data_IF_611300642762
#
_entry.id   IF_611300642762
#
_cell.length_a   1.000
_cell.length_b   1.000
_cell.length_c   1.000
_cell.angle_alpha   90.00
_cell.angle_beta   90.00
_cell.angle_gamma   90.00
#
_symmetry.space_group_name_H-M   'P 1'
#
loop_
_entity.id
_entity.type
_entity.pdbx_description
1 polymer ?
#
# COMPACT_ATOMS: atom_id res chain seq x y z
N UNK A 1 -10.19 -1.52 -15.47
CA UNK A 1 -8.65 -2.26 -15.07
C UNK A 1 -8.94 -1.63 -13.89
N UNK A 2 -7.69 -2.95 -12.52
CA UNK A 2 -7.65 -2.72 -11.54
C UNK A 2 -6.02 -2.91 -10.99
N UNK A 3 -6.00 -2.16 -9.70
CA UNK A 3 -5.28 -2.78 -9.13
C UNK A 3 -5.25 -3.65 -7.88
N UNK A 4 -4.52 -4.83 -8.45
CA UNK A 4 -4.20 -6.11 -7.34
C UNK A 4 -3.62 -5.39 -5.56
N UNK A 5 -4.40 -5.85 -4.46
CA UNK A 5 -3.88 -5.63 -3.70
C UNK A 5 -2.47 -7.02 -3.06
N UNK A 6 -1.66 -6.68 -2.85
CA UNK A 6 -0.99 -7.37 -1.89
C UNK A 6 -0.95 -7.50 -0.69
N UNK A 7 -0.52 -8.41 0.20
CA UNK A 7 -0.05 -8.91 1.20
C UNK A 7 0.90 -8.14 1.78
N UNK A 8 1.37 -7.32 2.52
CA UNK A 8 2.83 -6.31 2.55
C UNK A 8 2.85 -6.14 4.32
N UNK A 9 4.00 -6.54 4.24
CA UNK A 9 5.00 -6.73 5.75
C UNK A 9 5.01 -5.21 6.23
N UNK A 10 4.21 -4.61 7.39
CA UNK A 10 4.35 -3.82 8.01
C UNK A 10 5.73 -4.47 9.03
N UNK A 11 6.29 -3.55 9.70
CA UNK A 11 6.94 -3.28 11.18
C UNK A 11 6.34 -2.71 12.12
N UNK A 12 6.26 -3.62 13.06
CA UNK A 12 5.32 -2.84 14.31
C UNK A 12 6.27 -3.43 15.54
N UNK A 13 7.87 -3.55 15.17
CA UNK A 13 8.46 -3.97 16.50
C UNK A 13 8.45 -2.10 17.31
N UNK A 14 8.05 -1.12 17.20
CA UNK A 14 8.31 0.04 17.34
C UNK A 14 7.07 0.12 18.38
N UNK A 15 5.63 -0.70 18.48
CA UNK A 15 4.42 -0.83 19.38
C UNK A 15 5.11 -1.56 20.24
N UNK A 16 5.77 -2.78 20.87
CA UNK A 16 6.73 -3.32 21.62
C UNK A 16 5.40 -4.47 22.26
N UNK A 17 4.94 -5.18 21.03
CA UNK A 17 3.98 -5.73 21.20
C UNK A 17 4.05 -7.20 21.51
N UNK A 18 3.69 -7.98 22.60
CA UNK A 18 4.26 -9.50 22.10
C UNK A 18 2.81 -10.36 22.77
N UNK A 19 2.80 -11.45 21.98
CA UNK A 19 1.45 -12.82 21.75
C UNK A 19 2.07 -13.43 22.87
N UNK A 20 1.97 -14.22 24.00
CA UNK A 20 2.71 -15.12 25.00
C UNK A 20 3.79 -14.93 24.91
N UNK A 21 4.77 -13.93 25.32
CA UNK A 21 6.34 -13.67 25.13
C UNK A 21 6.76 -13.90 24.57
N UNK A 22 6.28 -14.01 23.05
CA UNK A 22 6.94 -13.48 22.12
C UNK A 22 6.65 -12.11 20.98
N UNK A 23 8.01 -11.71 21.01
CA UNK A 23 7.53 -10.47 20.30
C UNK A 23 7.31 -10.39 18.97
N UNK A 24 6.27 -9.48 18.33
CA UNK A 24 5.43 -9.74 17.31
C UNK A 24 6.40 -8.25 16.52
N UNK A 25 6.58 -8.93 15.47
CA UNK A 25 7.99 -8.43 14.41
C UNK A 25 6.97 -7.43 13.17
N UNK A 26 5.95 -8.01 12.37
CA UNK A 26 5.71 -7.81 11.55
C UNK A 26 4.25 -7.95 11.45
N UNK A 27 3.03 -7.26 11.04
CA UNK A 27 2.00 -8.15 10.19
C UNK A 27 1.78 -8.09 8.81
N UNK A 28 1.04 -9.01 8.04
CA UNK A 28 0.68 -8.48 6.59
C UNK A 28 -0.78 -7.91 6.90
N UNK A 29 -0.89 -7.11 5.34
CA UNK A 29 -2.54 -6.44 5.73
C UNK A 29 -2.02 -6.52 3.95
N UNK A 30 -3.57 -7.29 3.89
CA UNK A 30 -3.33 -7.04 2.33
C UNK A 30 -3.85 -5.10 1.81
N UNK A 31 -3.30 -4.62 0.57
CA UNK A 31 -3.29 -3.05 0.65
C UNK A 31 -2.71 -2.75 -0.74
N UNK A 32 -3.21 -1.56 -1.34
CA UNK A 32 -2.43 -0.64 -2.50
C UNK A 32 -2.41 0.35 -1.76
N UNK A 33 -1.07 0.72 -1.79
CA UNK A 33 -0.12 2.56 -1.13
C UNK A 33 -0.72 3.12 -2.25
N UNK A 34 -1.11 4.24 -2.11
CA UNK A 34 -0.86 5.43 -2.77
C UNK A 34 0.03 6.64 -2.44
N UNK A 35 0.78 7.67 -3.13
CA UNK A 35 1.01 8.54 -2.18
C UNK A 35 0.30 10.02 -2.91
N UNK A 36 0.29 11.09 -1.77
CA UNK A 36 -0.72 12.49 -2.33
C UNK A 36 1.11 13.12 -2.10
N UNK A 37 1.42 13.00 -2.98
CA UNK A 37 2.68 14.57 -3.18
C UNK A 37 2.60 15.46 -4.30
N UNK A 38 2.67 16.49 -3.81
CA UNK A 38 2.99 18.30 -4.44
C UNK A 38 3.78 17.41 -5.60
N UNK A 39 3.72 17.72 -6.83
CA UNK A 39 4.29 18.06 -8.24
C UNK A 39 6.01 18.27 -7.71
N UNK A 40 6.09 19.69 -7.62
CA UNK A 40 7.25 20.02 -7.18
C UNK A 40 8.24 18.97 -6.05
N UNK A 41 7.73 18.10 -5.71
CA UNK A 41 8.65 16.85 -4.61
C UNK A 41 8.80 15.75 -5.47
N UNK A 42 8.41 15.48 -6.86
CA UNK A 42 8.47 14.17 -7.33
C UNK A 42 9.67 13.77 -7.55
N UNK A 43 10.62 14.75 -8.09
CA UNK A 43 11.94 14.42 -7.62
C UNK A 43 12.32 13.97 -6.55
N UNK A 44 12.37 13.72 -5.36
CA UNK A 44 12.41 13.64 -4.51
C UNK A 44 12.19 11.87 -4.33
N UNK A 45 10.95 11.92 -4.65
CA UNK A 45 10.07 10.60 -4.43
C UNK A 45 10.74 9.89 -5.27
N UNK A 46 10.66 10.07 -6.96
CA UNK A 46 11.37 9.59 -7.70
C UNK A 46 12.27 8.67 -7.75
N UNK A 47 13.38 10.05 -7.27
CA UNK A 47 15.04 9.78 -7.49
C UNK A 47 15.55 9.44 -6.28
N UNK A 48 14.71 9.53 -4.75
CA UNK A 48 15.48 9.69 -3.45
C UNK A 48 16.69 10.37 -2.83
N UNK A 49 16.75 10.41 -1.62
CA UNK A 49 18.02 10.61 -1.18
C UNK A 49 19.02 9.70 -1.92
N UNK A 50 19.94 9.76 -2.61
CA UNK A 50 20.95 8.61 -2.75
C UNK A 50 20.49 7.12 -3.39
N UNK A 51 19.33 7.63 -4.23
CA UNK A 51 18.52 6.31 -5.35
C UNK A 51 17.82 6.03 -4.71
N UNK A 52 17.35 6.00 -3.01
CA UNK A 52 16.20 5.22 -2.10
C UNK A 52 15.03 5.70 -2.92
N UNK A 53 14.66 6.78 -3.98
CA UNK A 53 13.16 6.88 -4.91
C UNK A 53 12.46 5.76 -5.26
N UNK A 54 11.57 5.74 -5.59
CA UNK A 54 10.53 4.63 -5.84
C UNK A 54 10.65 4.25 -7.35
N UNK A 55 11.41 4.99 -8.24
CA UNK A 55 11.55 5.29 -9.46
C UNK A 55 10.50 6.17 -10.00
N UNK A 56 10.43 6.73 -11.35
CA UNK A 56 10.20 7.12 -12.07
C UNK A 56 8.93 6.80 -13.39
N UNK A 57 8.34 5.84 -12.58
CA UNK A 57 7.11 5.17 -13.55
C UNK A 57 5.99 5.39 -12.54
N UNK A 58 4.76 5.80 -13.00
CA UNK A 58 4.02 6.13 -11.48
C UNK A 58 2.53 6.26 -12.67
N UNK A 59 1.45 5.83 -12.36
CA UNK A 59 -0.12 6.20 -12.01
C UNK A 59 -0.99 7.59 -11.25
N UNK A 60 -0.95 8.23 -11.57
CA UNK A 60 -1.68 9.50 -11.12
C UNK A 60 -2.94 9.77 -11.49
N UNK A 61 -3.99 9.62 -10.10
CA UNK A 61 -5.22 8.99 -10.19
C UNK A 61 -5.85 10.98 -9.61
N UNK A 62 -6.68 10.73 -9.72
CA UNK A 62 -7.51 11.76 -9.09
C UNK A 62 -7.91 11.78 -7.74
N UNK A 63 -7.94 12.69 -6.98
CA UNK A 63 -7.88 12.53 -5.59
C UNK A 63 -9.50 12.27 -5.38
N UNK A 64 -10.36 12.47 -6.40
CA UNK A 64 -11.81 12.14 -6.09
C UNK A 64 -11.89 10.51 -6.08
N UNK A 65 -10.92 10.09 -6.66
CA UNK A 65 -11.34 8.27 -7.21
C UNK A 65 -11.20 8.15 -5.42
N UNK A 66 -9.95 8.68 -5.38
CA UNK A 66 -9.30 7.66 -3.86
C UNK A 66 -10.41 8.10 -2.83
N UNK A 67 -10.91 9.38 -2.60
CA UNK A 67 -12.06 9.15 -1.68
C UNK A 67 -13.37 8.70 -1.74
N UNK A 68 -13.49 8.28 -2.96
CA UNK A 68 -14.57 7.58 -3.45
C UNK A 68 -14.98 6.21 -3.19
N UNK A 69 -13.27 5.43 -2.85
CA UNK A 69 -12.90 3.63 -2.93
C UNK A 69 -12.16 4.08 -1.53
N UNK A 70 -12.67 4.87 -0.63
CA UNK A 70 -12.27 4.85 0.37
C UNK A 70 -11.14 5.00 1.18
N UNK A 71 -9.86 5.04 0.46
CA UNK A 71 -8.99 5.27 0.08
C UNK A 71 -8.27 6.25 1.24
N UNK A 72 -7.89 5.70 2.53
CA UNK A 72 -7.36 6.78 3.53
C UNK A 72 -6.00 7.30 3.65
N UNK A 73 -5.62 8.22 4.23
CA UNK A 73 -4.18 8.80 4.32
C UNK A 73 -3.77 7.97 5.63
N UNK A 74 -2.69 6.97 5.92
CA UNK A 74 -1.94 6.87 7.06
C UNK A 74 -1.71 7.67 8.21
N UNK A 75 -1.86 7.02 9.30
CA UNK A 75 -1.60 8.19 10.89
C UNK A 75 -0.35 7.31 11.23
N UNK A 76 0.38 8.42 10.76
CA UNK A 76 2.18 8.22 11.56
C UNK A 76 1.97 8.75 13.17
N UNK A 77 2.55 7.53 13.34
CA UNK A 77 2.67 7.42 14.95
C UNK A 77 4.34 7.49 15.46
N UNK A 78 4.56 8.51 16.46
CA UNK A 78 5.62 9.01 16.98
C UNK A 78 5.69 8.08 17.92
N UNK A 79 6.55 6.86 17.94
CA UNK A 79 6.90 5.64 18.91
C UNK A 79 7.37 5.47 20.41
N UNK A 80 7.40 7.02 20.51
CA UNK A 80 7.70 7.38 22.43
C UNK A 80 6.23 8.05 22.47
N UNK A 81 5.18 8.36 21.99
CA UNK A 81 4.21 9.14 22.29
C UNK A 81 2.78 8.07 23.21
N UNK A 82 1.94 8.96 23.88
CA UNK A 82 1.54 8.37 24.74
C UNK A 82 -0.03 7.67 23.74
N UNK A 83 -0.02 8.32 22.41
CA UNK A 83 -0.95 7.71 21.77
C UNK A 83 -0.38 6.31 21.54
N UNK A 84 0.72 5.85 20.89
CA UNK A 84 1.52 4.42 20.54
C UNK A 84 1.61 3.83 22.01
N UNK A 85 1.75 4.61 22.95
CA UNK A 85 1.67 3.55 24.48
C UNK A 85 0.53 3.17 25.04
N UNK A 86 -0.67 3.48 24.42
CA UNK A 86 -2.21 3.29 25.34
C UNK A 86 -2.91 2.73 23.30
N UNK A 87 -1.97 3.13 22.57
CA UNK A 87 -2.12 2.10 21.62
C UNK A 87 -1.65 0.33 21.77
N UNK A 88 -0.81 0.32 22.15
CA UNK A 88 -0.37 -1.08 22.91
C UNK A 88 -0.52 -1.69 23.53
N UNK A 89 -0.82 -0.75 24.82
CA UNK A 89 -2.12 -1.15 25.57
C UNK A 89 -3.21 -1.87 25.45
N UNK A 90 -4.35 -1.18 24.53
CA UNK A 90 -4.97 -1.78 23.71
C UNK A 90 -5.30 -2.98 23.19
N UNK A 91 -4.01 -3.01 22.45
CA UNK A 91 -3.38 -4.22 21.70
C UNK A 91 -3.24 -5.03 22.15
N UNK A 92 -1.92 -5.47 23.38
CA UNK A 92 -2.15 -6.26 24.50
C UNK A 92 -3.22 -6.79 24.99
N UNK A 93 -3.93 -5.98 25.46
CA UNK A 93 -5.60 -6.55 26.34
C UNK A 93 -6.12 -7.71 25.45
N UNK A 94 -6.45 -6.80 23.47
CA UNK A 94 -7.22 -7.96 23.08
C UNK A 94 -6.22 -9.42 23.02
N UNK A 95 -4.92 -9.07 22.67
CA UNK A 95 -4.19 -10.42 22.36
C UNK A 95 -4.20 -11.52 23.23
N UNK A 96 -4.38 -11.01 24.74
CA UNK A 96 -4.59 -11.60 26.06
C UNK A 96 -6.16 -12.60 25.96
N UNK A 97 -6.97 -11.42 25.72
CA UNK A 97 -8.34 -12.15 25.91
C UNK A 97 -8.98 -13.86 25.52
N UNK A 98 -9.05 -13.96 26.47
CA UNK A 98 -9.64 -15.77 26.11
C UNK A 98 -11.25 -15.85 25.41
N UNK A 99 -11.62 -14.72 25.29
CA UNK A 99 -12.97 -15.04 23.98
C UNK A 99 -13.94 -13.99 25.02
N UNK A 100 -13.43 -13.44 26.13
CA UNK A 100 -14.43 -12.35 26.60
C UNK A 100 -15.20 -11.59 26.09
N UNK A 101 -14.22 -10.84 25.18
CA UNK A 101 -14.65 -9.62 24.56
C UNK A 101 -15.84 -10.26 23.67
N UNK A 102 -16.16 -11.11 22.94
CA UNK A 102 -16.56 -11.61 21.71
C UNK A 102 -18.39 -12.01 22.96
N UNK A 103 -18.64 -11.89 23.76
CA UNK A 103 -19.67 -11.83 25.10
C UNK A 103 -20.03 -10.01 24.96
N UNK A 104 -20.13 -9.38 24.67
CA UNK A 104 -20.17 -7.74 24.53
C UNK A 104 -20.46 -7.26 23.39
N UNK A 105 -21.05 -6.29 22.96
CA UNK A 105 -21.61 -6.23 21.94
C UNK A 105 -20.43 -4.59 21.78
N UNK A 106 -20.32 -3.96 22.66
CA UNK A 106 -19.73 -2.66 23.00
C UNK A 106 -18.22 -2.80 22.80
N UNK A 107 -17.67 -4.01 23.21
CA UNK A 107 -16.43 -4.44 23.35
C UNK A 107 -15.88 -4.93 21.82
N UNK A 108 -16.90 -5.49 20.90
CA UNK A 108 -16.40 -6.04 20.03
C UNK A 108 -16.64 -5.07 19.35
N UNK A 109 -17.40 -4.05 18.90
CA UNK A 109 -17.25 -3.22 18.07
C UNK A 109 -16.14 -2.03 18.36
N UNK A 110 -15.31 -2.04 19.91
CA UNK A 110 -14.39 -1.26 20.39
C UNK A 110 -13.28 -2.16 19.25
N UNK A 111 -13.59 -3.07 19.36
CA UNK A 111 -11.98 -4.24 19.00
C UNK A 111 -12.35 -4.16 17.51
N UNK A 112 -12.88 -4.26 16.86
CA UNK A 112 -13.23 -3.56 15.21
C UNK A 112 -12.94 -2.15 14.96
N UNK A 113 -13.08 -1.47 16.03
CA UNK A 113 -12.35 -0.38 15.56
C UNK A 113 -10.73 -0.20 15.47
N UNK A 114 -10.42 -0.74 16.79
CA UNK A 114 -9.09 -0.64 16.76
C UNK A 114 -8.32 -1.34 15.88
N UNK A 115 -8.76 -2.34 15.35
CA UNK A 115 -8.16 -3.46 14.16
C UNK A 115 -8.64 -2.63 12.90
N UNK A 116 -9.19 -1.79 12.59
CA UNK A 116 -9.68 -0.78 11.79
C UNK A 116 -8.42 -0.05 11.88
N UNK A 117 -8.30 0.26 13.05
CA UNK A 117 -6.76 1.68 13.19
C UNK A 117 -6.06 1.00 13.20
N UNK A 118 -5.47 -0.03 13.36
CA UNK A 118 -3.97 -0.65 13.38
C UNK A 118 -3.58 -1.15 12.10
N UNK A 119 -4.65 -1.21 11.03
CA UNK A 119 -4.36 -1.34 9.76
C UNK A 119 -4.02 -0.18 9.00
N UNK A 120 -3.94 1.04 9.39
CA UNK A 120 -3.70 2.60 9.04
C UNK A 120 -3.02 3.46 9.54
N UNK A 121 -1.94 2.73 10.42
CA UNK A 121 -0.85 2.98 11.53
C UNK A 121 0.18 2.76 10.63
N UNK A 122 1.72 4.11 11.34
CA UNK A 122 2.73 3.71 10.47
C UNK A 122 3.93 4.70 11.07
N UNK A 123 4.78 4.08 11.85
CA UNK A 123 5.60 4.71 12.80
C UNK A 123 5.95 5.75 11.67
N UNK A 124 6.83 7.49 12.36
CA UNK A 124 6.98 8.17 11.79
C UNK A 124 8.59 8.22 10.95
N UNK A 125 8.94 7.38 11.43
CA UNK A 125 10.43 7.03 10.84
C UNK A 125 10.72 5.08 11.31
N UNK A 126 11.45 4.64 10.20
CA UNK A 126 11.94 3.19 10.34
C UNK A 126 12.71 2.96 9.70
N UNK A 127 13.16 1.34 9.69
CA UNK A 127 13.52 0.66 8.61
C UNK A 127 12.43 0.03 7.79
N UNK A 128 13.02 0.04 5.95
CA UNK A 128 12.84 -0.78 5.63
C UNK A 128 13.07 -1.81 4.57
N UNK A 129 12.42 -2.82 3.77
CA UNK A 129 13.66 -3.54 2.71
C UNK A 129 13.70 -3.20 1.35
N UNK A 130 14.67 -3.07 1.01
CA UNK A 130 14.51 -2.73 -0.31
C UNK A 130 15.30 -3.41 -1.39
N UNK A 131 15.00 -3.78 -2.40
CA UNK A 131 15.55 -4.25 -3.56
C UNK A 131 16.71 -3.70 -4.11
N UNK A 132 18.01 -3.88 -3.75
CA UNK A 132 19.12 -3.81 -4.49
C UNK A 132 19.47 -4.53 -5.83
N UNK A 133 18.80 -3.84 -6.84
CA UNK A 133 19.62 -4.28 -8.54
C UNK A 133 20.50 -4.65 -8.82
N UNK A 134 21.85 -3.95 -8.16
CA UNK A 134 23.41 -4.40 -8.19
C UNK A 134 23.64 -5.34 -7.29
N UNK A 135 23.59 -5.08 -6.25
CA UNK A 135 24.00 -6.26 -5.21
C UNK A 135 22.95 -7.81 -5.12
N UNK A 136 21.61 -7.53 -6.03
CA UNK A 136 20.74 -8.35 -6.22
C UNK A 136 20.37 -9.12 -4.70
N UNK A 137 19.94 -8.49 -3.71
CA UNK A 137 19.76 -8.29 -2.55
C UNK A 137 18.91 -7.59 -2.23
N UNK A 138 18.01 -7.76 -0.90
CA UNK A 138 17.30 -6.79 -0.04
C UNK A 138 18.37 -6.27 0.49
N UNK A 139 18.62 -5.21 0.82
CA UNK A 139 19.15 -3.97 1.57
C UNK A 139 17.85 -3.22 2.48
N UNK A 140 18.50 -2.84 3.83
CA UNK A 140 17.65 -2.44 4.41
C UNK A 140 18.05 -0.78 4.87
N UNK A 141 17.10 -0.41 4.69
CA UNK A 141 17.06 1.34 4.30
C UNK A 141 16.38 1.98 5.36
N UNK A 142 16.89 3.11 5.95
CA UNK A 142 16.21 4.23 7.04
C UNK A 142 15.51 4.95 6.08
N UNK A 143 14.41 5.25 6.81
CA UNK A 143 13.37 6.48 5.88
C UNK A 143 12.57 7.18 7.01
N UNK A 144 12.45 8.22 6.60
CA UNK A 144 11.09 8.85 7.65
C UNK A 144 9.65 8.60 6.36
N UNK A 145 8.92 7.75 7.09
CA UNK A 145 7.87 7.23 6.42
C UNK A 145 6.34 8.30 6.07
N UNK A 146 6.53 9.65 6.85
CA UNK A 146 5.87 10.74 6.97
C UNK A 146 6.44 11.19 5.86
N UNK A 147 7.24 11.59 5.12
CA UNK A 147 7.70 12.57 3.91
C UNK A 147 7.02 11.43 2.80
N UNK A 148 5.83 10.67 2.77
CA UNK A 148 5.50 9.50 1.58
C UNK A 148 4.33 9.86 1.14
N UNK A 149 3.30 10.87 2.36
CA UNK A 149 2.03 10.89 2.16
C UNK A 149 1.30 10.11 2.18
N UNK A 150 1.85 8.80 2.39
CA UNK A 150 0.69 7.59 2.30
C UNK A 150 -0.38 7.43 2.53
N UNK A 151 -1.36 6.85 0.96
CA UNK A 151 -2.93 6.86 1.39
C UNK A 151 -2.70 5.13 1.44
N UNK A 152 -3.79 4.47 1.90
CA UNK A 152 -3.80 3.19 1.76
C UNK A 152 -5.49 2.89 1.74
N UNK A 153 -5.85 2.20 0.49
CA UNK A 153 -6.49 1.57 0.07
C UNK A 153 -6.64 0.06 0.72
N UNK A 154 -7.42 -0.16 1.37
CA UNK A 154 -7.97 -1.78 2.08
C UNK A 154 -9.03 -2.42 1.71
N UNK A 155 -8.79 -3.90 1.11
CA UNK A 155 -9.93 -4.38 0.36
C UNK A 155 -10.88 -5.03 1.31
N UNK A 156 -12.01 -4.63 1.69
CA UNK A 156 -12.77 -5.79 2.00
C UNK A 156 -13.79 -6.63 1.78
N UNK A 157 -13.16 -7.79 2.25
CA UNK A 157 -13.12 -9.07 1.93
C UNK A 157 -14.53 -8.99 2.53
N UNK A 158 -14.96 -10.56 1.85
CA UNK A 158 -16.61 -11.33 2.87
C UNK A 158 -15.36 -12.26 4.03
N UNK A 159 -16.01 -12.63 5.05
CA UNK A 159 -15.62 -12.85 6.27
C UNK A 159 -14.50 -14.13 6.16
N UNK A 160 -15.21 -15.01 4.88
CA UNK A 160 -14.83 -15.92 5.00
C UNK A 160 -13.92 -16.79 3.75
N UNK A 161 -13.45 -15.26 3.05
CA UNK A 161 -12.38 -15.87 1.32
C UNK A 161 -11.42 -15.17 2.04
N UNK A 162 -11.14 -14.50 2.64
CA UNK A 162 -9.67 -14.03 3.04
C UNK A 162 -9.26 -13.66 4.62
N UNK A 163 -8.32 -13.39 5.07
CA UNK A 163 -7.45 -13.17 6.24
C UNK A 163 -7.20 -11.17 6.16
N UNK A 164 -8.04 -10.93 7.06
CA UNK A 164 -7.59 -9.50 7.31
C UNK A 164 -5.71 -8.73 7.13
N UNK A 165 -5.36 -9.59 8.25
CA UNK A 165 -4.20 -9.80 8.80
C UNK A 165 -3.74 -11.01 9.11
N UNK A 166 -2.14 -11.06 8.68
CA UNK A 166 -1.25 -12.07 8.87
C UNK A 166 -0.38 -11.84 9.98
N UNK A 167 -0.68 -12.49 11.22
CA UNK A 167 0.36 -12.98 12.13
C UNK A 167 0.76 -13.71 12.72
N UNK A 168 0.12 -14.70 11.78
CA UNK A 168 0.64 -16.41 12.36
C UNK A 168 2.08 -16.35 11.65
N UNK A 169 2.82 -17.34 12.26
CA UNK A 169 4.15 -17.44 11.04
C UNK A 169 4.34 -18.62 10.53
N UNK A 170 3.03 -19.07 9.97
CA UNK A 170 2.91 -20.23 8.92
C UNK A 170 2.02 -19.27 7.57
N UNK A 171 1.14 -18.64 8.26
CA UNK A 171 1.06 -17.54 7.49
C UNK A 171 1.59 -16.43 6.47
N UNK A 172 2.67 -16.10 7.19
CA UNK A 172 3.54 -15.01 6.95
C UNK A 172 4.92 -16.24 6.41
N UNK A 173 4.80 -17.61 6.47
CA UNK A 173 5.92 -18.15 5.78
C UNK A 173 5.41 -18.86 4.34
N UNK A 174 3.95 -18.67 4.16
CA UNK A 174 3.32 -19.26 3.30
C UNK A 174 3.17 -17.45 1.85
N UNK A 175 3.10 -16.63 2.47
CA UNK A 175 2.90 -15.63 1.91
C UNK A 175 4.18 -14.91 1.42
N UNK A 176 4.93 -14.94 2.29
CA UNK A 176 6.78 -14.39 1.98
C UNK A 176 7.31 -15.16 0.66
N UNK A 177 7.03 -16.54 1.08
CA UNK A 177 8.16 -17.94 0.29
C UNK A 177 7.14 -18.05 -1.05
N UNK A 178 5.73 -18.00 -1.19
CA UNK A 178 5.01 -18.40 -2.21
C UNK A 178 3.72 -17.38 -2.83
N UNK A 179 3.97 -15.98 -2.40
CA UNK A 179 2.89 -14.77 -2.42
C UNK A 179 1.02 -15.62 -2.20
N UNK A 180 0.82 -17.11 -1.55
CA UNK A 180 -0.28 -17.68 -1.14
C UNK A 180 -1.43 -16.53 -0.96
N UNK A 181 -1.67 -15.78 -0.19
CA UNK A 181 -2.80 -14.92 0.25
C UNK A 181 -2.86 -13.79 -0.78
N UNK A 182 -1.90 -13.71 -1.34
CA UNK A 182 -1.74 -12.60 -2.40
C UNK A 182 -2.20 -12.67 -3.71
N UNK A 183 -2.06 -14.24 -4.19
CA UNK A 183 -2.43 -14.38 -5.25
C UNK A 183 -4.29 -14.66 -5.40
N UNK A 184 -4.38 -15.37 -4.12
CA UNK A 184 -5.69 -15.78 -3.60
C UNK A 184 -6.60 -14.56 -3.86
N UNK A 185 -6.01 -12.88 -4.11
CA UNK A 185 -7.19 -11.89 -3.72
C UNK A 185 -7.74 -11.96 -4.93
N UNK A 186 -7.07 -12.69 -5.93
CA UNK A 186 -8.46 -11.84 -7.50
C UNK A 186 -9.43 -13.20 -7.44
N UNK A 187 -9.69 -14.22 -6.64
CA UNK A 187 -10.60 -15.24 -6.73
C UNK A 187 -11.77 -14.58 -5.31
N UNK A 188 -11.29 -13.44 -4.70
CA UNK A 188 -12.58 -12.14 -3.88
C UNK A 188 -13.54 -11.69 -5.02
N UNK A 189 -14.41 -11.37 -4.02
CA UNK A 189 -15.92 -10.96 -4.95
C UNK A 189 -15.17 -8.90 -4.96
N UNK A 190 -14.84 -8.38 -3.73
CA UNK A 190 -14.35 -6.88 -3.80
C UNK A 190 -12.62 -6.68 -3.57
N UNK A 191 -12.01 -7.66 -3.64
CA UNK A 191 -10.23 -8.02 -3.46
C UNK A 191 -9.64 -6.98 -4.58
N UNK A 192 -10.47 -6.27 -5.35
CA UNK A 192 -9.88 -5.87 -6.61
C UNK A 192 -10.09 -4.25 -6.85
N UNK A 193 -9.28 -3.14 -6.37
CA UNK A 193 -9.54 -2.27 -6.55
C UNK A 193 -9.75 -1.53 -8.56
N UNK A 194 -10.86 -1.44 -8.86
CA UNK A 194 -11.25 -1.81 -10.15
C UNK A 194 -11.00 0.43 -10.54
N UNK A 195 -10.51 0.89 -11.32
CA UNK A 195 -10.68 2.04 -11.77
C UNK A 195 -10.68 2.27 -13.40
N UNK A 196 -10.80 3.04 -13.87
CA UNK A 196 -11.50 3.17 -15.35
C UNK A 196 -10.41 4.60 -16.05
N UNK A 197 -10.24 4.62 -17.45
CA UNK A 197 -9.49 5.86 -17.91
C UNK A 197 -9.68 7.46 -17.59
N UNK A 198 -10.61 7.49 -17.10
CA UNK A 198 -11.51 8.81 -16.36
C UNK A 198 -11.06 9.04 -15.00
N UNK A 199 -10.80 8.08 -14.12
CA UNK A 199 -10.32 8.25 -12.74
C UNK A 199 -8.47 8.17 -13.19
N UNK A 200 -7.91 8.28 -13.97
CA UNK A 200 -6.43 8.60 -13.95
C UNK A 200 -6.26 10.33 -14.72
N UNK A 201 -4.85 10.78 -13.50
CA UNK A 201 -5.17 12.23 -14.19
C UNK A 201 -3.80 12.14 -15.18
N UNK A 202 -2.56 11.73 -14.44
CA UNK A 202 -1.63 11.03 -15.44
C UNK A 202 -0.57 9.99 -15.22
N UNK A 203 -0.14 9.47 -16.57
CA UNK A 203 1.00 8.58 -16.31
C UNK A 203 2.61 9.00 -16.73
N UNK A 204 3.56 8.76 -15.81
CA UNK A 204 4.62 9.14 -15.83
C UNK A 204 5.59 7.79 -16.50
N UNK A 205 6.41 8.42 -17.13
CA UNK A 205 7.01 7.50 -17.91
C UNK A 205 9.04 7.84 -17.45
N UNK A 206 9.85 6.99 -17.52
CA UNK A 206 10.93 7.86 -17.32
C UNK A 206 11.41 8.92 -18.65
N UNK A 207 11.33 8.06 -20.04
CA UNK A 207 12.17 8.36 -21.09
C UNK A 207 11.01 8.54 -21.95
N UNK A 208 11.58 9.72 -23.13
CA UNK A 208 10.65 9.37 -24.45
C UNK A 208 10.16 7.97 -24.83
N UNK A 209 11.62 7.30 -25.09
CA UNK A 209 12.01 6.35 -25.41
C UNK A 209 10.80 5.05 -24.65
N UNK A 210 10.71 5.03 -23.53
CA UNK A 210 8.96 4.63 -22.80
C UNK A 210 7.74 5.12 -23.16
N UNK A 211 7.63 6.17 -23.17
CA UNK A 211 6.69 6.61 -23.96
C UNK A 211 6.18 5.85 -25.30
N UNK A 212 7.15 6.16 -25.85
CA UNK A 212 6.85 5.45 -27.56
C UNK A 212 6.41 3.89 -26.97
N UNK A 213 7.18 3.51 -26.40
CA UNK A 213 6.83 1.89 -26.03
C UNK A 213 5.24 1.26 -25.21
N UNK A 214 5.08 2.42 -24.26
CA UNK A 214 3.26 2.64 -23.96
C UNK A 214 2.51 3.02 -24.79
N UNK A 215 2.87 3.86 -25.52
CA UNK A 215 1.97 4.25 -26.12
C UNK A 215 1.84 2.89 -27.67
N UNK A 216 2.43 2.32 -28.02
CA UNK A 216 2.33 1.22 -28.63
C UNK A 216 1.87 0.09 -28.10
N UNK A 217 2.19 -0.15 -26.60
CA UNK A 217 1.38 -1.12 -25.66
C UNK A 217 -0.58 -0.87 -25.45
N UNK A 218 -0.59 0.17 -25.83
CA UNK A 218 -1.62 0.98 -25.27
C UNK A 218 -2.70 0.37 -27.11
N UNK A 219 -1.95 0.90 -27.24
CA UNK A 219 -3.41 0.85 -29.26
C UNK A 219 -3.02 -1.03 -29.81
N UNK A 220 -1.83 -1.63 -29.17
CA UNK A 220 -1.90 -3.08 -29.53
C UNK A 220 -2.79 -3.87 -28.20
N UNK A 221 -3.27 -3.74 -27.68
CA UNK A 221 -4.11 -3.73 -26.21
C UNK A 221 -5.00 -4.50 -26.72
N UNK A 222 -5.32 -5.48 -27.26
CA UNK A 222 -7.27 -6.14 -27.54
C UNK A 222 -7.56 -7.49 -27.12
N UNK A 223 -6.68 -7.96 -26.04
CA UNK A 223 -7.04 -9.06 -25.46
C UNK A 223 -7.81 -8.72 -23.54
N UNK A 224 -8.79 -8.99 -23.29
CA UNK A 224 -9.45 -9.02 -22.22
C UNK A 224 -10.90 -8.21 -22.08
N UNK A 225 -10.95 -7.04 -21.31
CA UNK A 225 -12.43 -6.00 -21.51
C UNK A 225 -11.48 -5.01 -22.80
N UNK A 226 -11.67 -5.01 -23.51
CA UNK A 226 -11.60 -4.03 -24.82
C UNK A 226 -11.91 -2.61 -24.58
N UNK A 227 -10.78 -1.56 -24.28
CA UNK A 227 -10.73 -0.06 -24.10
C UNK A 227 -11.28 0.40 -25.66
N UNK A 228 -12.33 0.92 -25.63
CA UNK A 228 -12.54 1.70 -27.19
C UNK A 228 -11.75 2.81 -27.47
N UNK A 229 -11.54 2.91 -28.73
CA UNK A 229 -10.21 3.42 -29.20
C UNK A 229 -10.19 5.14 -28.91
N UNK A 230 -11.28 5.69 -29.01
CA UNK A 230 -11.56 7.18 -28.07
C UNK A 230 -10.98 7.10 -26.37
N UNK A 231 -11.21 6.00 -25.76
CA UNK A 231 -10.76 6.26 -24.18
C UNK A 231 -9.05 5.75 -24.40
N UNK A 232 -8.46 5.29 -25.57
CA UNK A 232 -6.84 4.53 -25.22
C UNK A 232 -6.63 6.28 -25.93
N UNK A 233 -7.05 7.00 -27.33
CA UNK A 233 -6.66 7.89 -27.05
C UNK A 233 -6.01 9.06 -26.45
N UNK A 234 -7.36 9.18 -25.50
CA UNK A 234 -7.20 9.75 -23.68
C UNK A 234 -6.40 9.03 -22.75
N UNK A 235 -6.19 7.93 -22.80
CA UNK A 235 -5.08 7.79 -22.57
C UNK A 235 -3.62 7.94 -22.75
N UNK A 236 -3.49 7.97 -23.87
CA UNK A 236 -2.23 7.85 -24.66
C UNK A 236 -2.09 9.77 -24.22
N UNK A 237 -3.01 10.50 -24.34
CA UNK A 237 -2.82 12.11 -24.40
C UNK A 237 -2.31 12.58 -22.29
N UNK A 238 -2.21 11.79 -21.84
CA UNK A 238 -2.04 11.32 -20.17
C UNK A 238 -0.48 11.33 -20.44
N UNK A 239 -0.11 10.69 -21.27
CA UNK A 239 1.45 10.41 -20.76
C UNK A 239 2.24 11.36 -20.71
N UNK A 240 2.72 11.41 -19.70
CA UNK A 240 3.94 12.37 -19.39
C UNK A 240 5.33 11.71 -19.02
N UNK A 241 6.35 12.67 -20.01
CA UNK A 241 7.95 12.12 -20.20
C UNK A 241 8.78 12.98 -18.59
N UNK A 242 8.85 12.16 -16.90
CA UNK A 242 9.14 12.85 -16.15
C UNK A 242 10.62 13.62 -16.45
N UNK A 243 12.17 12.73 -17.16
CA UNK A 243 12.65 13.64 -17.63
C UNK A 243 12.63 15.00 -18.44
N UNK A 244 11.50 15.23 -19.20
CA UNK A 244 11.08 16.63 -19.82
C UNK A 244 10.57 17.19 -18.68
N UNK A 245 9.95 17.12 -17.51
CA UNK A 245 9.68 17.73 -16.22
C UNK A 245 10.15 18.28 -15.42
N UNK A 246 11.00 17.12 -15.00
CA UNK A 246 11.83 17.25 -13.71
C UNK A 246 12.89 19.15 -14.19
N UNK A 247 12.86 19.40 -15.38
CA UNK A 247 13.63 20.46 -16.05
C UNK A 247 13.05 21.81 -15.98
N UNK A 248 11.81 21.48 -15.55
CA UNK A 248 11.06 23.22 -15.23
C UNK A 248 10.54 23.45 -13.75
N UNK A 249 11.52 22.38 -13.03
CA UNK A 249 10.41 22.47 -11.63
C UNK A 249 11.75 22.90 -10.93
#
# INVERSE_FOLDING_TARGET
>A
MAFLPRYYPENIEYLKISKENTPLKEWYIPMTCFCDIPLHQMSYHAEGKAQTGYGKFSIALHKKFGINNGIQPVQYLNSNSIPTEELRNAISILLSDNGQIYSDEALISLSNHLFEYMRRIKPLDGSMKKWDKEGKKYVEIKKNFHDEHEWRYIPDFESDELPFLLYRQDDIIAESSSQFYTKSITETKNGLLNFSVSDIRYIFVDSILSREKLISFIKRKQKGKRIPRAEKDILISKILVYDEIKEDW
#
